data_IF_252197666326
#
_entry.id   IF_252197666326
#
_cell.length_a   1.000
_cell.length_b   1.000
_cell.length_c   1.000
_cell.angle_alpha   90.00
_cell.angle_beta   90.00
_cell.angle_gamma   90.00
#
_symmetry.space_group_name_H-M   'P 1'
#
loop_
_entity.id
_entity.type
_entity.pdbx_description
1 polymer ?
#
# COMPACT_ATOMS: atom_id res chain seq x y z
N UNK A 1 -19.54 -15.18 15.92
CA UNK A 1 -18.73 -13.68 16.23
C UNK A 1 -18.02 -13.46 14.96
N UNK A 2 -17.70 -11.83 15.21
CA UNK A 2 -17.61 -11.24 14.19
C UNK A 2 -15.98 -11.26 14.62
N UNK A 3 -15.48 -11.31 12.76
CA UNK A 3 -14.37 -11.54 13.04
C UNK A 3 -13.30 -10.65 13.54
N UNK A 4 -11.83 -10.86 14.20
CA UNK A 4 -10.86 -9.85 14.29
C UNK A 4 -10.71 -8.52 13.11
N UNK A 5 -10.48 -7.24 13.54
CA UNK A 5 -9.91 -6.37 12.40
C UNK A 5 -9.08 -6.65 11.80
N UNK A 6 -7.59 -7.22 12.70
CA UNK A 6 -6.56 -7.42 12.21
C UNK A 6 -5.79 -8.65 12.89
N UNK A 7 -5.34 -9.48 11.76
CA UNK A 7 -3.99 -10.81 12.32
C UNK A 7 -2.66 -10.40 12.18
N UNK A 8 -1.82 -10.30 12.88
CA UNK A 8 -0.74 -9.99 13.46
C UNK A 8 0.25 -11.53 12.70
N UNK A 9 0.44 -11.65 11.87
CA UNK A 9 1.32 -12.59 11.72
C UNK A 9 2.77 -12.70 12.12
N UNK A 10 3.14 -13.52 12.85
CA UNK A 10 4.95 -13.20 13.07
C UNK A 10 5.53 -14.13 12.90
N UNK A 11 4.85 -15.74 11.77
CA UNK A 11 5.44 -16.48 11.88
C UNK A 11 6.08 -16.61 9.98
N UNK A 12 7.34 -16.47 9.84
CA UNK A 12 7.80 -16.28 8.50
C UNK A 12 7.51 -17.92 7.78
N UNK A 13 7.30 -18.74 8.36
CA UNK A 13 7.07 -19.88 7.52
C UNK A 13 5.63 -19.85 7.06
N UNK A 14 4.26 -19.12 7.75
CA UNK A 14 3.37 -18.48 7.60
C UNK A 14 3.55 -17.37 5.96
N UNK A 15 4.23 -17.04 6.96
CA UNK A 15 4.62 -15.82 5.42
C UNK A 15 4.67 -16.34 4.08
N UNK A 16 5.62 -17.62 4.29
CA UNK A 16 6.18 -18.39 2.72
C UNK A 16 4.58 -19.13 2.33
N UNK A 17 4.02 -19.16 2.92
CA UNK A 17 2.52 -19.76 2.50
C UNK A 17 2.03 -18.93 1.73
N UNK A 18 1.78 -17.79 2.04
CA UNK A 18 1.16 -17.05 1.67
C UNK A 18 0.93 -15.96 -0.01
N UNK A 19 2.83 -15.49 0.27
CA UNK A 19 3.30 -15.19 -0.55
C UNK A 19 3.42 -15.99 -1.96
N UNK A 20 2.43 -16.68 -2.41
CA UNK A 20 2.42 -16.95 -3.85
C UNK A 20 0.98 -16.20 -4.25
N UNK A 21 1.09 -14.96 -5.65
CA UNK A 21 0.30 -14.30 -6.05
C UNK A 21 -0.89 -14.66 -5.69
N UNK A 22 -1.28 -16.23 -6.36
CA UNK A 22 -3.01 -17.07 -6.33
C UNK A 22 -3.36 -16.55 -5.00
N UNK A 23 -2.26 -17.61 -3.92
CA UNK A 23 -2.85 -17.14 -2.61
C UNK A 23 -3.49 -15.97 -2.24
N UNK A 24 -2.13 -14.90 -2.53
CA UNK A 24 -2.38 -13.63 -2.62
C UNK A 24 -3.90 -13.26 -2.95
N UNK A 25 -4.08 -13.21 -3.76
CA UNK A 25 -5.29 -13.11 -4.95
C UNK A 25 -6.45 -13.70 -4.14
N UNK A 26 -6.42 -15.03 -3.63
CA UNK A 26 -7.55 -15.62 -2.91
C UNK A 26 -8.13 -15.36 -1.73
N UNK A 27 -6.95 -14.01 -1.13
CA UNK A 27 -7.57 -13.74 0.19
C UNK A 27 -8.18 -12.46 0.10
N UNK A 28 -7.55 -11.84 -1.05
CA UNK A 28 -8.35 -10.46 -1.46
C UNK A 28 -9.98 -10.60 -1.98
N UNK A 29 -10.02 -12.12 -2.63
CA UNK A 29 -11.30 -12.41 -3.33
C UNK A 29 -12.15 -13.02 -2.29
N UNK A 30 -11.38 -13.43 -0.82
CA UNK A 30 -11.93 -14.04 0.00
C UNK A 30 -12.76 -13.10 0.63
N UNK A 31 -12.40 -11.57 0.63
CA UNK A 31 -12.70 -10.21 1.27
C UNK A 31 -13.82 -9.71 0.81
N UNK A 32 -14.30 -10.05 -0.26
CA UNK A 32 -15.40 -9.80 -0.78
C UNK A 32 -16.78 -10.69 -0.63
N UNK A 33 -16.13 -11.70 -0.65
CA UNK A 33 -17.19 -12.83 -0.23
C UNK A 33 -17.26 -14.08 0.67
N UNK A 34 -16.34 -13.91 1.47
CA UNK A 34 -16.64 -14.72 2.78
C UNK A 34 -17.25 -14.30 3.71
N UNK A 35 -18.07 -15.73 4.27
CA UNK A 35 -17.81 -16.50 4.42
C UNK A 35 -18.57 -17.09 2.95
N UNK A 36 -17.77 -18.07 2.45
CA UNK A 36 -17.84 -18.38 0.89
C UNK A 36 -17.43 -20.16 0.78
N UNK A 37 -17.68 -20.45 -0.73
CA UNK A 37 -17.22 -22.00 -1.12
C UNK A 37 -16.00 -21.49 -2.30
N UNK A 38 -15.45 -22.74 -2.25
CA UNK A 38 -14.32 -22.24 -2.98
C UNK A 38 -14.65 -21.94 -4.41
N UNK A 39 -15.85 -22.34 -4.76
CA UNK A 39 -16.35 -22.35 -6.54
C UNK A 39 -16.68 -20.37 -6.63
N UNK A 40 -17.00 -19.59 -5.32
CA UNK A 40 -17.35 -18.10 -5.57
C UNK A 40 -16.07 -17.14 -5.35
N UNK A 41 -15.09 -18.09 -4.70
CA UNK A 41 -13.36 -17.46 -5.13
C UNK A 41 -12.88 -17.48 -6.48
N UNK A 42 -13.66 -18.92 -6.84
CA UNK A 42 -13.20 -19.07 -8.41
C UNK A 42 -13.91 -18.01 -9.36
N UNK A 43 -14.76 -17.95 -8.77
CA UNK A 43 -15.68 -16.75 -10.26
C UNK A 43 -15.46 -15.69 -9.71
N UNK A 44 -14.71 -15.41 -8.63
CA UNK A 44 -14.01 -13.67 -8.97
C UNK A 44 -12.79 -13.36 -9.00
N UNK A 45 -11.84 -14.67 -9.38
CA UNK A 45 -10.95 -14.94 -9.38
C UNK A 45 -10.61 -15.08 -11.44
N UNK A 46 -12.10 -15.55 -11.72
CA UNK A 46 -12.45 -16.11 -13.07
C UNK A 46 -10.81 -17.26 -13.14
N UNK A 47 -10.88 -18.51 -12.13
CA UNK A 47 -10.62 -19.43 -12.33
C UNK A 47 -11.03 -20.95 -12.28
N UNK A 48 -10.69 -22.21 -12.58
CA UNK A 48 -11.04 -23.09 -12.54
C UNK A 48 -10.82 -23.52 -10.48
N UNK A 49 -12.10 -23.54 -9.83
CA UNK A 49 -12.64 -24.02 -8.69
C UNK A 49 -11.17 -25.16 -8.46
N UNK A 50 -11.03 -26.37 -9.12
CA UNK A 50 -10.13 -27.69 -9.19
C UNK A 50 -8.65 -26.46 -8.75
N UNK A 51 -7.84 -25.88 -9.62
CA UNK A 51 -6.66 -25.65 -9.27
C UNK A 51 -6.51 -24.81 -8.07
N UNK A 52 -7.76 -24.57 -7.55
CA UNK A 52 -7.62 -23.45 -6.10
C UNK A 52 -7.86 -24.25 -4.63
N UNK A 53 -8.41 -25.44 -4.67
CA UNK A 53 -8.04 -26.32 -3.51
C UNK A 53 -6.61 -26.27 -2.82
N UNK A 54 -5.83 -26.86 -3.52
CA UNK A 54 -4.53 -26.74 -2.70
C UNK A 54 -3.80 -25.83 -2.82
N UNK A 55 -4.34 -24.21 -2.67
CA UNK A 55 -3.91 -23.15 -2.41
C UNK A 55 -4.80 -23.03 -1.59
N UNK A 56 -5.46 -23.05 -1.16
CA UNK A 56 -6.72 -23.19 0.18
C UNK A 56 -6.23 -23.91 0.86
N UNK A 57 -5.35 -25.12 1.00
CA UNK A 57 -5.09 -25.78 2.19
C UNK A 57 -4.05 -25.39 2.60
N UNK A 58 -2.92 -24.62 1.95
CA UNK A 58 -1.86 -23.57 2.18
C UNK A 58 -2.62 -22.19 2.85
N UNK A 59 -3.42 -21.70 2.69
CA UNK A 59 -3.90 -20.69 3.43
C UNK A 59 -4.96 -21.02 5.00
N UNK A 60 -5.16 -22.24 4.73
CA UNK A 60 -4.99 -22.93 6.09
C UNK A 60 -4.36 -23.56 6.79
N UNK A 61 -3.25 -24.04 6.04
CA UNK A 61 -1.92 -24.57 7.11
C UNK A 61 -1.23 -22.82 7.09
N UNK A 62 -1.38 -21.94 6.68
CA UNK A 62 -0.94 -20.62 7.47
C UNK A 62 -2.12 -20.08 8.04
N UNK A 63 -2.70 -20.43 8.84
CA UNK A 63 -3.49 -19.73 9.58
C UNK A 63 -4.58 -18.66 9.51
N UNK A 64 -4.79 -18.05 7.82
CA UNK A 64 -5.50 -16.73 7.29
C UNK A 64 -6.74 -17.09 7.07
N UNK A 65 -6.70 -18.76 7.19
CA UNK A 65 -8.44 -19.35 6.19
C UNK A 65 -8.83 -19.73 7.86
N UNK A 66 -9.74 -20.27 7.43
CA UNK A 66 -10.47 -21.27 8.48
C UNK A 66 -11.93 -21.96 7.72
N UNK A 67 -12.26 -23.67 7.47
CA UNK A 67 -13.31 -24.27 7.49
C UNK A 67 -14.30 -23.44 8.26
N UNK A 68 -15.52 -22.87 7.87
CA UNK A 68 -17.02 -22.34 8.65
C UNK A 68 -17.80 -22.96 8.54
N UNK A 69 -17.83 -24.11 7.90
CA UNK A 69 -19.10 -25.56 8.06
C UNK A 69 -19.04 -25.88 6.80
N UNK A 70 -20.62 -26.11 6.46
CA UNK A 70 -20.66 -26.56 5.32
C UNK A 70 -22.22 -26.27 4.53
N UNK A 71 -22.71 -25.48 3.46
CA UNK A 71 -24.01 -25.51 3.09
C UNK A 71 -23.69 -26.46 1.71
N UNK A 72 -25.74 -26.47 2.00
CA UNK A 72 -26.07 -27.40 1.16
C UNK A 72 -26.43 -26.29 -0.24
N UNK A 73 -26.31 -27.12 -1.32
CA UNK A 73 -27.01 -26.09 -2.62
C UNK A 73 -27.58 -27.25 -3.34
N UNK A 74 -28.73 -26.95 -3.53
CA UNK A 74 -29.51 -28.59 -4.13
C UNK A 74 -29.18 -29.64 -3.53
N UNK A 75 -28.52 -30.49 -4.00
CA UNK A 75 -28.20 -31.78 -4.33
C UNK A 75 -26.50 -32.22 -3.47
N UNK A 76 -25.92 -30.92 -3.66
CA UNK A 76 -24.75 -30.89 -3.53
C UNK A 76 -24.36 -30.49 -1.90
N UNK A 77 -23.18 -30.86 -1.00
CA UNK A 77 -22.56 -30.14 0.20
C UNK A 77 -21.34 -29.09 -0.65
N UNK A 78 -21.48 -28.29 -0.23
CA UNK A 78 -19.99 -27.57 -0.47
C UNK A 78 -19.27 -26.86 1.33
N UNK A 79 -17.85 -27.24 1.04
CA UNK A 79 -17.17 -26.86 2.26
C UNK A 79 -17.18 -25.23 2.34
N UNK A 80 -17.84 -24.23 3.35
CA UNK A 80 -17.90 -22.91 3.14
C UNK A 80 -16.13 -22.65 4.06
N UNK A 81 -15.50 -21.76 3.72
CA UNK A 81 -14.44 -20.92 4.33
C UNK A 81 -14.69 -19.83 4.79
N UNK A 82 -14.22 -18.84 5.58
CA UNK A 82 -13.63 -17.85 6.11
C UNK A 82 -12.53 -17.37 6.73
N UNK A 83 -12.19 -15.96 6.19
CA UNK A 83 -10.86 -15.31 7.24
C UNK A 83 -10.61 -15.45 8.51
N UNK A 84 -9.73 -15.54 8.76
CA UNK A 84 -9.30 -15.58 10.04
C UNK A 84 -9.75 -14.12 11.19
N UNK A 85 -9.16 -13.25 9.92
CA UNK A 85 -9.56 -11.54 10.28
C UNK A 85 -9.21 -10.92 9.26
N UNK A 86 -10.55 -9.54 9.20
CA UNK A 86 -10.70 -8.86 7.94
C UNK A 86 -9.28 -8.47 7.54
N UNK A 87 -8.05 -8.23 7.93
CA UNK A 87 -7.05 -7.56 7.74
C UNK A 87 -5.54 -8.45 8.41
N UNK A 88 -4.34 -8.59 7.16
CA UNK A 88 -3.56 -9.46 7.68
C UNK A 88 -2.37 -8.49 7.57
N UNK A 89 -1.83 -8.39 8.71
CA UNK A 89 -0.39 -7.53 8.71
C UNK A 89 0.72 -8.56 9.14
N UNK A 90 1.97 -7.96 9.03
CA UNK A 90 2.98 -8.58 9.35
C UNK A 90 2.93 -7.89 10.98
N UNK A 91 3.70 -9.07 11.56
CA UNK A 91 3.85 -9.09 13.24
C UNK A 91 5.26 -8.96 13.48
N UNK A 92 5.77 -8.16 13.52
CA UNK A 92 7.51 -8.47 13.72
C UNK A 92 8.13 -8.72 15.02
N UNK A 93 7.10 -8.66 16.37
CA UNK A 93 7.63 -9.48 17.08
C UNK A 93 8.13 -10.55 17.17
N UNK A 94 9.62 -11.37 18.02
CA UNK A 94 9.83 -12.33 17.52
C UNK A 94 10.60 -12.16 16.17
N UNK A 95 10.93 -11.92 15.33
CA UNK A 95 11.08 -11.73 14.03
C UNK A 95 12.48 -11.44 14.26
N UNK A 96 13.85 -11.50 13.96
CA UNK A 96 15.05 -11.06 13.55
C UNK A 96 14.96 -10.01 12.14
N UNK A 97 15.95 -8.92 12.18
CA UNK A 97 15.74 -8.02 10.92
C UNK A 97 15.88 -8.88 9.41
N UNK A 98 16.56 -9.63 9.97
CA UNK A 98 16.96 -10.69 8.61
C UNK A 98 15.58 -11.10 7.86
N UNK A 99 14.72 -11.85 8.62
CA UNK A 99 13.39 -12.64 8.80
C UNK A 99 12.49 -11.56 8.63
N UNK A 100 12.36 -10.03 8.80
CA UNK A 100 11.30 -9.02 8.81
C UNK A 100 11.55 -8.34 7.26
N UNK A 101 13.06 -8.61 6.52
CA UNK A 101 13.15 -7.85 5.71
C UNK A 101 12.65 -8.72 4.57
N UNK A 102 13.11 -10.40 4.55
CA UNK A 102 12.55 -11.50 3.88
C UNK A 102 11.32 -10.99 3.55
N UNK A 103 10.27 -11.07 4.56
CA UNK A 103 8.97 -11.01 4.63
C UNK A 103 8.50 -9.98 3.85
N UNK A 104 9.20 -8.79 3.67
CA UNK A 104 8.83 -7.31 2.86
C UNK A 104 9.33 -7.53 1.60
N UNK A 105 10.57 -8.06 1.76
CA UNK A 105 10.75 -8.34 0.38
C UNK A 105 9.80 -9.25 -0.56
N UNK A 106 9.60 -9.90 -0.41
CA UNK A 106 8.46 -11.11 -0.64
C UNK A 106 7.05 -10.73 -0.85
N UNK A 107 6.37 -9.87 0.32
CA UNK A 107 5.38 -9.01 0.11
C UNK A 107 5.44 -8.09 -1.13
N UNK A 108 6.24 -7.29 -1.50
CA UNK A 108 6.88 -6.21 -2.68
C UNK A 108 6.37 -6.87 -3.86
N UNK A 109 7.95 -8.29 -4.05
CA UNK A 109 7.86 -9.14 -4.95
C UNK A 109 6.49 -9.34 -5.46
N UNK A 110 5.48 -10.28 -4.63
CA UNK A 110 4.41 -10.52 -4.78
C UNK A 110 3.32 -9.46 -5.02
N UNK A 111 3.10 -8.09 -4.78
CA UNK A 111 2.63 -7.49 -5.15
C UNK A 111 2.97 -6.79 -6.76
N UNK A 112 4.09 -6.63 -7.14
CA UNK A 112 4.42 -6.30 -8.26
C UNK A 112 4.23 -7.87 -9.27
N UNK A 113 4.41 -8.69 -9.09
CA UNK A 113 3.43 -9.79 -10.02
C UNK A 113 2.63 -9.69 -10.40
N UNK A 114 1.86 -9.81 -9.29
CA UNK A 114 0.14 -9.46 -9.36
C UNK A 114 -0.12 -7.92 -10.45
N UNK A 115 0.18 -6.93 -9.91
CA UNK A 115 0.04 -5.60 -10.85
C UNK A 115 0.83 -5.75 -12.40
N UNK A 116 1.92 -6.66 -12.32
CA UNK A 116 2.76 -6.73 -14.13
C UNK A 116 1.45 -7.22 -14.79
N UNK A 117 1.16 -8.52 -14.22
CA UNK A 117 -0.13 -9.44 -14.66
C UNK A 117 -0.95 -8.89 -15.11
N UNK A 118 -2.01 -8.20 -14.23
CA UNK A 118 -3.30 -7.35 -14.49
C UNK A 118 -2.94 -6.09 -15.16
N UNK A 119 -2.14 -5.36 -15.21
CA UNK A 119 -1.69 -4.60 -16.30
C UNK A 119 -1.52 -5.26 -18.01
N UNK A 120 -0.55 -6.51 -17.82
CA UNK A 120 -0.83 -6.89 -18.78
C UNK A 120 -1.91 -7.81 -19.56
N UNK A 121 -2.47 -8.21 -18.79
CA UNK A 121 -3.91 -8.77 -19.39
C UNK A 121 -5.10 -7.77 -19.42
N UNK A 122 -4.96 -6.49 -18.79
CA UNK A 122 -5.80 -5.27 -19.42
C UNK A 122 -5.47 -4.70 -20.63
N UNK A 123 -4.47 -4.83 -20.98
CA UNK A 123 -4.15 -4.38 -22.28
C UNK A 123 -4.55 -5.65 -22.92
N UNK A 124 -3.72 -7.24 -23.43
CA UNK A 124 -4.61 -7.79 -23.68
C UNK A 124 -6.20 -7.86 -24.36
N UNK A 125 -7.05 -7.59 -23.26
CA UNK A 125 -8.61 -7.97 -23.53
C UNK A 125 -8.60 -6.15 -23.77
N UNK A 126 -8.13 -4.98 -24.46
CA UNK A 126 -8.66 -3.99 -24.29
C UNK A 126 -9.09 -3.09 -23.00
N UNK A 127 -8.65 -3.52 -22.39
CA UNK A 127 -9.37 -2.62 -21.31
C UNK A 127 -8.80 -1.46 -20.68
N UNK A 128 -7.84 -1.05 -22.01
CA UNK A 128 -7.12 0.61 -21.25
C UNK A 128 -7.64 1.07 -22.92
N UNK A 129 -8.31 0.26 -24.22
CA UNK A 129 -8.32 1.37 -25.15
C UNK A 129 -9.81 0.83 -25.71
N UNK A 130 -10.59 1.85 -26.18
CA UNK A 130 -11.86 1.78 -27.00
C UNK A 130 -12.60 2.63 -26.24
N UNK A 131 -13.95 1.80 -25.93
CA UNK A 131 -15.30 2.46 -25.59
C UNK A 131 -15.22 3.55 -24.58
N UNK A 132 -15.88 4.91 -24.67
CA UNK A 132 -16.38 5.71 -23.73
C UNK A 132 -17.46 5.04 -22.80
N UNK A 133 -17.65 5.02 -21.32
CA UNK A 133 -16.55 5.67 -20.68
C UNK A 133 -15.53 4.63 -20.75
N UNK A 134 -14.23 5.45 -20.74
CA UNK A 134 -12.94 4.35 -20.71
C UNK A 134 -12.74 4.03 -18.93
N UNK A 135 -12.63 3.30 -19.02
CA UNK A 135 -11.69 2.74 -17.62
C UNK A 135 -10.58 3.38 -17.51
N UNK A 136 -10.34 3.76 -16.44
CA UNK A 136 -9.27 4.91 -16.09
C UNK A 136 -8.28 3.67 -15.43
N UNK A 137 -7.09 3.83 -16.02
CA UNK A 137 -5.12 3.18 -15.46
C UNK A 137 -5.12 4.57 -14.94
N UNK A 138 -4.66 4.35 -13.76
CA UNK A 138 -3.56 5.50 -13.61
C UNK A 138 -2.77 5.14 -12.81
N UNK A 139 -1.31 5.18 -13.03
CA UNK A 139 -0.26 5.32 -12.45
C UNK A 139 0.65 6.39 -11.72
N UNK A 140 1.56 6.23 -10.73
CA UNK A 140 2.36 7.52 -10.23
C UNK A 140 3.08 6.81 -9.56
N UNK A 141 4.40 7.77 -9.65
CA UNK A 141 5.62 7.06 -9.42
C UNK A 141 6.15 8.98 -8.06
N UNK A 142 6.02 8.98 -7.16
CA UNK A 142 6.69 10.29 -6.57
C UNK A 142 7.81 10.25 -5.56
N UNK A 143 8.61 10.31 -5.39
CA UNK A 143 9.96 11.11 -4.28
C UNK A 143 8.85 12.33 -3.68
N UNK A 144 8.63 12.14 -1.92
CA UNK A 144 8.61 13.61 -1.64
C UNK A 144 9.73 13.21 -0.18
N UNK A 145 9.54 14.35 0.67
CA UNK A 145 10.09 14.55 1.45
C UNK A 145 8.87 14.91 2.69
N UNK A 146 8.62 13.48 3.64
CA UNK A 146 8.03 13.47 4.46
C UNK A 146 8.53 13.90 5.99
N UNK A 147 8.30 14.84 6.84
CA UNK A 147 8.87 14.85 7.81
C UNK A 147 7.94 14.31 9.01
N UNK A 148 9.00 14.04 10.02
CA UNK A 148 8.03 12.81 11.41
C UNK A 148 6.23 13.33 11.78
N UNK A 149 5.79 15.01 11.53
CA UNK A 149 4.73 15.37 11.38
C UNK A 149 4.21 15.25 10.60
N UNK A 150 4.45 15.16 9.11
CA UNK A 150 3.60 14.95 8.21
C UNK A 150 2.92 13.12 8.22
N UNK A 151 3.65 12.33 8.70
CA UNK A 151 3.16 10.96 8.88
C UNK A 151 2.16 10.89 9.93
N UNK A 152 1.26 11.35 10.46
CA UNK A 152 -0.35 10.91 10.99
C UNK A 152 -1.16 11.77 10.16
N UNK A 153 -0.98 12.25 9.30
CA UNK A 153 -1.77 12.92 7.96
C UNK A 153 -1.57 11.98 7.01
N UNK A 154 -0.53 11.79 6.29
CA UNK A 154 -0.31 10.99 5.40
C UNK A 154 -0.97 9.05 5.36
N UNK A 155 -1.06 8.77 7.01
CA UNK A 155 -1.34 7.66 7.33
C UNK A 155 -3.01 7.80 7.57
N UNK A 156 -3.12 8.79 7.33
CA UNK A 156 -4.98 9.00 7.60
C UNK A 156 -5.69 8.50 5.91
N UNK A 157 -4.59 9.80 5.09
CA UNK A 157 -4.79 9.62 3.79
C UNK A 157 -4.85 8.01 3.03
N UNK A 158 -4.08 7.23 3.20
CA UNK A 158 -3.82 5.82 3.06
C UNK A 158 -5.12 5.20 3.66
N UNK A 159 -5.45 5.41 5.30
CA UNK A 159 -6.46 4.74 6.00
C UNK A 159 -7.65 5.02 4.82
N UNK A 160 -7.85 6.66 4.43
CA UNK A 160 -9.21 6.54 3.88
C UNK A 160 -9.53 5.83 2.42
N UNK A 161 -8.42 5.95 1.88
CA UNK A 161 -8.21 5.17 0.27
C UNK A 161 -8.92 3.61 1.02
N UNK A 162 -8.07 3.06 1.65
CA UNK A 162 -8.36 1.80 1.91
C UNK A 162 -9.95 1.76 2.65
N UNK A 163 -10.50 2.56 2.95
CA UNK A 163 -12.07 2.36 3.60
C UNK A 163 -12.95 2.15 2.93
N UNK A 164 -12.63 3.75 1.50
CA UNK A 164 -13.26 3.68 0.66
C UNK A 164 -13.65 2.12 -0.43
N UNK A 165 -11.94 1.71 -0.61
CA UNK A 165 -12.33 0.79 -1.22
C UNK A 165 -12.78 -0.42 -0.55
N UNK A 166 -12.83 -0.57 0.80
CA UNK A 166 -13.49 -1.59 1.16
C UNK A 166 -15.33 -1.43 1.29
N UNK A 167 -15.47 -0.72 1.53
CA UNK A 167 -17.53 0.00 1.24
C UNK A 167 -17.76 -0.47 -0.79
N UNK A 168 -16.57 -0.59 -1.18
CA UNK A 168 -17.09 -1.07 -2.85
C UNK A 168 -16.43 -2.61 -3.12
N UNK A 169 -16.62 -3.31 -1.82
CA UNK A 169 -16.22 -4.94 -2.71
C UNK A 169 -17.12 -5.61 -3.01
N UNK A 170 -18.22 -4.67 -3.44
CA UNK A 170 -19.82 -6.00 -3.78
C UNK A 170 -19.51 -6.40 -4.95
N UNK A 171 -18.86 -7.81 -5.27
CA UNK A 171 -18.65 -8.46 -6.67
C UNK A 171 -20.36 -8.10 -7.60
N UNK A 172 -19.62 -8.16 -8.75
CA UNK A 172 -20.70 -8.00 -10.09
C UNK A 172 -20.86 -6.27 -9.78
N UNK A 173 -20.68 -5.53 -8.89
CA UNK A 173 -21.18 -3.92 -9.47
C UNK A 173 -19.93 -2.91 -9.74
N UNK A 174 -19.83 -2.93 -10.83
CA UNK A 174 -19.07 -1.97 -11.68
C UNK A 174 -17.83 -2.68 -12.39
N UNK A 175 -16.68 -1.82 -12.21
CA UNK A 175 -15.57 -2.56 -13.18
C UNK A 175 -14.65 -3.07 -11.44
N UNK A 176 -14.19 -4.15 -11.94
CA UNK A 176 -12.93 -4.83 -10.99
C UNK A 176 -11.82 -4.38 -11.20
N UNK A 177 -10.99 -3.59 -10.44
CA UNK A 177 -9.92 -2.30 -10.27
C UNK A 177 -8.97 -3.19 -9.18
N UNK A 178 -8.10 -3.37 -9.31
CA UNK A 178 -6.68 -3.61 -8.62
C UNK A 178 -5.75 -2.62 -8.42
N UNK A 179 -5.90 -1.89 -7.38
CA UNK A 179 -5.50 -0.62 -6.74
C UNK A 179 -4.02 -1.09 -5.23
N UNK A 180 -3.38 -0.38 -5.62
CA UNK A 180 -1.97 -0.75 -4.76
C UNK A 180 -1.62 0.70 -4.66
N UNK A 181 -0.94 0.57 -3.39
CA UNK A 181 -0.38 1.91 -2.83
C UNK A 181 0.57 1.55 -1.57
N UNK A 182 2.02 2.08 -2.04
CA UNK A 182 2.99 1.44 -1.38
C UNK A 182 3.87 3.02 -1.08
N UNK A 183 4.82 2.85 0.20
CA UNK A 183 5.13 4.06 0.66
C UNK A 183 6.22 2.97 1.45
N UNK A 184 7.68 3.54 1.14
CA UNK A 184 8.92 3.19 1.50
C UNK A 184 9.92 3.96 1.76
N UNK A 185 10.64 4.31 2.94
CA UNK A 185 11.71 5.29 3.22
C UNK A 185 12.49 4.74 1.87
N UNK A 186 13.03 5.66 1.38
CA UNK A 186 14.17 5.80 0.14
C UNK A 186 15.65 5.87 1.23
N UNK A 187 16.19 4.76 1.19
CA UNK A 187 17.67 4.77 1.92
C UNK A 187 18.80 5.33 0.91
N UNK A 188 19.32 6.60 1.27
CA UNK A 188 20.33 7.39 0.80
C UNK A 188 21.16 6.88 1.07
N UNK A 189 22.53 6.29 0.05
CA UNK A 189 23.88 6.03 0.65
C UNK A 189 24.71 7.51 0.87
N UNK A 190 24.90 8.52 1.96
CA UNK A 190 25.63 9.39 2.41
C UNK A 190 27.07 9.37 1.96
N UNK A 191 26.97 9.97 0.82
CA UNK A 191 28.32 10.53 0.05
C UNK A 191 29.00 11.06 1.22
N UNK A 192 30.18 10.48 1.62
CA UNK A 192 31.17 11.14 2.26
C UNK A 192 31.84 12.50 2.54
N UNK A 193 30.55 13.27 1.61
CA UNK A 193 30.90 15.02 1.86
C UNK A 193 29.84 15.84 2.90
N UNK A 194 28.83 15.44 3.13
CA UNK A 194 28.06 15.87 4.53
C UNK A 194 28.42 15.73 6.05
N UNK A 195 29.63 15.58 6.09
CA UNK A 195 30.14 15.74 7.49
C UNK A 195 31.07 17.11 7.38
N UNK A 196 31.56 18.06 6.84
CA UNK A 196 31.72 19.35 6.51
C UNK A 196 31.10 20.48 7.17
N UNK A 197 29.85 20.78 6.68
CA UNK A 197 29.07 21.63 7.27
C UNK A 197 28.31 21.59 8.81
N UNK A 198 28.60 20.78 9.52
CA UNK A 198 27.91 20.74 10.78
C UNK A 198 28.67 21.06 11.91
N UNK A 199 30.22 21.42 11.83
CA UNK A 199 31.07 21.78 12.40
C UNK A 199 31.12 23.91 12.14
N UNK A 200 30.37 24.47 12.28
CA UNK A 200 30.89 25.88 12.98
C UNK A 200 30.26 26.61 14.15
N UNK A 201 31.24 26.58 14.93
CA UNK A 201 30.84 27.07 16.16
C UNK A 201 30.04 28.28 16.39
N UNK A 202 29.12 28.04 17.30
CA UNK A 202 28.46 29.20 17.86
C UNK A 202 29.86 29.77 18.30
N UNK A 203 29.84 31.08 18.63
CA UNK A 203 30.93 32.15 19.03
C UNK A 203 30.92 32.89 18.56
N UNK A 204 30.34 34.56 18.13
CA UNK A 204 31.61 35.59 18.37
C UNK A 204 30.61 36.17 18.14
N UNK A 205 30.36 36.74 19.37
CA UNK A 205 30.27 38.28 20.16
C UNK A 205 29.61 39.72 19.35
N UNK A 206 28.53 40.33 19.61
CA UNK A 206 28.18 41.08 19.23
C UNK A 206 29.29 42.68 19.33
N UNK A 207 29.49 43.43 18.83
CA UNK A 207 30.13 44.21 18.59
C UNK A 207 29.74 45.46 18.60
N UNK A 208 29.45 46.35 19.19
CA UNK A 208 28.33 47.43 18.83
C UNK A 208 29.31 48.56 18.83
N UNK A 209 29.02 49.30 17.65
CA UNK A 209 29.43 50.60 17.50
C UNK A 209 28.38 51.72 17.23
N UNK A 210 28.37 52.59 17.97
CA UNK A 210 27.66 53.82 17.80
C UNK A 210 28.33 54.96 17.19
N UNK A 211 27.60 56.14 16.81
CA UNK A 211 27.77 57.25 15.96
C UNK A 211 28.00 57.48 14.74
N UNK A 212 27.35 58.25 13.53
CA UNK A 212 27.18 59.49 14.71
C UNK A 212 26.48 60.22 13.60
N UNK A 213 25.35 61.15 13.68
CA UNK A 213 24.36 62.13 12.92
C UNK A 213 25.42 63.01 12.29
N UNK A 214 25.27 63.18 10.93
CA UNK A 214 24.95 64.83 10.18
C UNK A 214 24.09 64.48 9.05
N UNK A 215 23.19 65.05 9.30
CA UNK A 215 22.46 65.74 8.08
C UNK A 215 22.50 67.75 8.36
N UNK A 216 22.61 68.61 7.62
CA UNK A 216 21.82 68.73 5.70
C UNK A 216 22.17 69.23 5.13
N UNK A 217 22.03 69.55 4.08
CA UNK A 217 21.24 70.48 3.12
C UNK A 217 21.37 69.93 1.78
N UNK A 218 19.65 70.55 1.03
CA UNK A 218 19.10 71.53 0.26
C UNK A 218 19.81 72.07 -0.95
N UNK A 219 19.36 71.96 -2.16
CA UNK A 219 18.80 72.80 -3.21
C UNK A 219 18.41 72.23 -4.60
N UNK A 220 17.83 72.69 -4.42
CA UNK A 220 16.28 73.00 -5.67
C UNK A 220 17.46 73.37 -6.78
N UNK A 221 16.61 72.42 -8.12
CA UNK A 221 16.32 73.25 -9.40
C UNK A 221 15.36 72.10 -10.64
N UNK A 222 14.69 72.94 -10.44
CA UNK A 222 13.70 72.68 -11.95
C UNK A 222 13.80 73.58 -12.93
N UNK A 223 13.48 73.64 -13.87
CA UNK A 223 12.91 72.42 -15.10
C UNK A 223 13.34 72.83 -16.70
N UNK A 224 12.76 71.84 -17.34
CA UNK A 224 12.19 72.17 -18.84
C UNK A 224 12.27 71.70 -19.79
N UNK A 225 10.87 71.04 -20.21
CA UNK A 225 10.23 70.77 -21.67
C UNK A 225 11.36 70.22 -23.23
N UNK A 226 10.76 69.46 -23.72
CA UNK A 226 10.40 69.27 -24.67
C UNK A 226 9.75 67.51 -24.76
#
# INVERSE_FOLDING_TARGET
MPRPAVLSLSSPRAWSLILAPVRFEMIEAMRMCAPCAIAQVAEVLDRPADSLYRHMDKLIDAGVVKRAGVRRTGRRTEQVYDLVADDISPGFAGMTERQAGKVYEGVMATIAKIVARTARDAVRHGGLAGAQPKPHAAAFLEHSWLAPEDMPEFREHMKAIKSFLADKRTPGRGTLYLVTAVAMPVIRKRGARQNADSRKPAGATQRVQKSSQRSPRNSSKKPTRR
#
